data_IF_615113051039
#
_entry.id   IF_615113051039
#
_cell.length_a   1.000
_cell.length_b   1.000
_cell.length_c   1.000
_cell.angle_alpha   90.00
_cell.angle_beta   90.00
_cell.angle_gamma   90.00
#
_symmetry.space_group_name_H-M   'P 1'
#
loop_
_entity.id
_entity.type
_entity.pdbx_description
1 polymer ?
#
# COMPACT_ATOMS: atom_id res chain seq x y z
N UNK A 1 -25.91 50.47 -29.11
CA UNK A 1 -25.41 49.70 -28.59
C UNK A 1 -24.85 49.61 -27.31
N UNK A 2 -26.00 48.57 -26.82
CA UNK A 2 -25.88 48.58 -25.32
C UNK A 2 -26.13 47.21 -25.17
N UNK A 3 -25.89 46.30 -24.52
CA UNK A 3 -26.39 45.16 -23.45
C UNK A 3 -24.75 45.19 -22.96
N UNK A 4 -25.09 45.43 -20.97
CA UNK A 4 -24.67 44.65 -19.99
C UNK A 4 -25.45 44.23 -19.66
N UNK A 5 -25.48 42.36 -19.11
CA UNK A 5 -26.35 41.98 -18.08
C UNK A 5 -25.21 41.06 -17.65
N UNK A 6 -25.10 41.14 -16.29
CA UNK A 6 -24.14 40.29 -15.35
C UNK A 6 -25.23 39.06 -15.24
N UNK A 7 -24.15 37.80 -14.86
CA UNK A 7 -24.85 36.85 -14.27
C UNK A 7 -24.12 36.56 -13.45
N UNK A 8 -24.10 36.68 -11.54
CA UNK A 8 -23.69 35.89 -10.60
C UNK A 8 -24.20 34.40 -10.74
N UNK A 9 -23.73 33.06 -10.15
CA UNK A 9 -22.97 33.27 -8.83
C UNK A 9 -23.21 31.33 -8.72
N UNK A 10 -21.92 31.19 -8.31
CA UNK A 10 -22.29 29.60 -7.57
C UNK A 10 -22.95 28.54 -7.85
N UNK A 11 -22.43 27.58 -8.36
CA UNK A 11 -22.94 25.88 -7.57
C UNK A 11 -21.44 24.98 -7.01
N UNK A 12 -20.76 25.42 -5.89
CA UNK A 12 -19.91 24.15 -5.26
C UNK A 12 -20.45 23.02 -5.12
N UNK A 13 -19.94 21.84 -5.74
CA UNK A 13 -19.61 20.54 -5.74
C UNK A 13 -18.77 20.50 -5.12
N UNK A 14 -18.05 20.47 -4.17
CA UNK A 14 -16.75 20.01 -3.75
C UNK A 14 -16.64 18.53 -3.35
N UNK A 15 -15.82 17.65 -3.92
CA UNK A 15 -15.51 16.35 -2.95
C UNK A 15 -15.62 15.06 -3.66
N UNK A 16 -15.04 14.73 -4.94
CA UNK A 16 -13.84 13.26 -4.59
C UNK A 16 -13.12 13.13 -5.31
N UNK A 17 -12.02 14.14 -5.41
CA UNK A 17 -10.56 14.14 -6.25
C UNK A 17 -9.88 13.18 -5.17
N UNK A 18 -10.15 12.10 -4.88
CA UNK A 18 -8.75 11.31 -4.42
C UNK A 18 -7.13 11.93 -4.86
N UNK A 19 -7.09 12.74 -4.34
CA UNK A 19 -5.19 12.85 -4.94
C UNK A 19 -4.65 11.95 -4.21
N UNK A 20 -4.53 10.61 -5.54
CA UNK A 20 -3.40 9.70 -5.62
C UNK A 20 -2.44 10.68 -5.68
N UNK A 21 -1.23 11.11 -4.49
CA UNK A 21 -0.26 11.42 -4.54
C UNK A 21 0.58 11.05 -5.88
N UNK A 22 1.10 11.87 -7.33
CA UNK A 22 1.95 11.64 -8.32
C UNK A 22 3.05 11.66 -7.50
N UNK A 23 3.68 10.40 -6.84
CA UNK A 23 5.00 10.27 -6.45
C UNK A 23 5.38 10.11 -7.76
N UNK A 24 6.45 11.35 -7.87
CA UNK A 24 7.13 11.22 -9.51
C UNK A 24 7.93 9.92 -9.67
N UNK A 25 7.57 8.68 -10.48
CA UNK A 25 7.79 7.76 -11.00
C UNK A 25 9.40 8.27 -11.74
N UNK A 26 10.17 8.15 -11.10
CA UNK A 26 11.75 8.84 -11.60
C UNK A 26 12.15 7.89 -12.40
N UNK A 27 11.83 6.69 -12.43
CA UNK A 27 12.58 5.17 -13.08
C UNK A 27 11.06 4.54 -13.26
N UNK A 28 11.06 4.02 -14.70
CA UNK A 28 10.18 3.55 -14.80
C UNK A 28 10.84 2.17 -16.37
N UNK A 29 10.72 1.09 -16.25
CA UNK A 29 11.17 0.00 -16.72
C UNK A 29 9.89 -0.79 -17.75
N UNK A 30 9.76 -0.40 -18.32
CA UNK A 30 8.85 -0.83 -19.66
C UNK A 30 8.76 -2.39 -19.63
N UNK A 31 7.44 -2.74 -20.28
CA UNK A 31 6.75 -3.89 -20.91
C UNK A 31 8.05 -4.53 -22.01
N UNK A 32 8.16 -5.89 -21.91
CA UNK A 32 9.36 -6.07 -22.58
C UNK A 32 10.71 -5.61 -22.52
N UNK A 33 11.30 -4.63 -21.89
CA UNK A 33 12.45 -4.74 -21.31
C UNK A 33 13.52 -5.59 -20.77
N UNK A 34 14.27 -6.51 -20.67
CA UNK A 34 15.02 -7.45 -20.32
C UNK A 34 16.14 -6.55 -19.98
N UNK A 35 16.08 -6.17 -18.64
CA UNK A 35 17.60 -5.99 -17.71
C UNK A 35 18.35 -6.78 -16.95
N UNK A 36 19.70 -7.20 -17.64
CA UNK A 36 21.14 -7.63 -16.23
C UNK A 36 21.67 -6.96 -16.14
N UNK A 37 22.03 -6.86 -14.90
CA UNK A 37 22.96 -6.23 -13.77
C UNK A 37 22.41 -5.85 -12.84
N UNK A 38 23.02 -4.84 -12.41
CA UNK A 38 22.64 -3.53 -11.27
C UNK A 38 21.72 -2.89 -11.10
N UNK A 39 20.64 -2.73 -10.22
CA UNK A 39 20.10 -1.06 -10.53
C UNK A 39 20.06 -0.70 -9.34
N UNK A 40 20.34 0.25 -8.92
CA UNK A 40 20.80 1.86 -7.97
C UNK A 40 20.29 2.88 -8.17
N UNK A 41 19.22 3.21 -7.09
CA UNK A 41 18.24 4.30 -7.45
C UNK A 41 17.63 4.82 -6.31
N UNK A 42 18.03 6.23 -5.99
CA UNK A 42 16.97 6.73 -4.87
C UNK A 42 15.57 7.19 -5.24
N UNK A 43 14.71 6.64 -4.62
CA UNK A 43 13.49 7.27 -5.32
C UNK A 43 12.10 6.25 -5.21
N UNK A 44 11.25 6.37 -6.07
CA UNK A 44 10.34 5.79 -6.92
C UNK A 44 10.20 4.99 -7.75
N UNK A 45 10.54 4.04 -8.11
CA UNK A 45 10.60 3.05 -9.67
C UNK A 45 10.06 1.33 -9.62
N UNK A 46 9.51 1.79 -10.78
CA UNK A 46 8.96 0.78 -11.35
C UNK A 46 8.96 -0.19 -12.48
N UNK A 47 8.55 -1.26 -12.02
CA UNK A 47 9.23 -2.25 -13.03
C UNK A 47 8.18 -3.06 -13.69
N UNK A 48 7.75 -2.78 -15.08
CA UNK A 48 6.85 -4.01 -15.77
C UNK A 48 7.52 -5.05 -16.86
N UNK A 49 8.80 -5.33 -16.78
CA UNK A 49 9.58 -5.92 -17.73
C UNK A 49 10.48 -6.82 -16.35
N UNK A 50 11.14 -7.53 -17.71
CA UNK A 50 12.15 -8.85 -16.89
C UNK A 50 13.58 -7.92 -16.51
N UNK A 51 13.79 -8.44 -15.29
CA UNK A 51 14.56 -8.21 -14.30
C UNK A 51 15.66 -9.20 -13.82
N UNK A 52 17.11 -9.22 -14.03
CA UNK A 52 17.95 -10.08 -13.47
C UNK A 52 19.32 -9.51 -13.06
N UNK A 53 19.48 -9.58 -11.52
CA UNK A 53 20.24 -9.18 -11.16
C UNK A 53 20.32 -8.55 -9.67
N UNK A 54 20.27 -7.33 -9.45
CA UNK A 54 19.95 -6.66 -8.22
C UNK A 54 19.55 -5.59 -7.89
N UNK A 55 18.71 -5.55 -7.64
CA UNK A 55 17.91 -4.17 -7.14
C UNK A 55 18.38 -3.10 -5.93
N UNK A 56 18.28 -1.99 -5.99
CA UNK A 56 18.67 -1.04 -4.15
C UNK A 56 18.04 0.00 -4.54
N UNK A 57 17.12 0.20 -3.99
CA UNK A 57 16.47 1.54 -3.79
C UNK A 57 16.23 1.99 -1.90
N UNK A 58 15.95 3.06 -1.84
CA UNK A 58 15.27 3.76 -0.53
C UNK A 58 14.45 3.75 -0.66
N UNK A 59 13.54 4.18 -2.01
CA UNK A 59 12.02 4.30 -1.78
C UNK A 59 11.46 3.24 -2.13
N UNK A 60 10.27 3.40 -3.00
CA UNK A 60 9.04 2.49 -3.24
C UNK A 60 9.13 1.53 -4.38
N UNK A 61 9.76 0.56 -4.66
CA UNK A 61 9.24 -0.24 -5.64
C UNK A 61 8.28 -0.99 -5.85
N UNK A 62 7.79 -0.64 -7.26
CA UNK A 62 6.34 -1.14 -7.85
C UNK A 62 7.04 -2.27 -8.93
N UNK A 63 6.24 -3.27 -8.85
CA UNK A 63 6.69 -4.38 -9.42
C UNK A 63 5.07 -4.92 -9.87
N UNK A 64 5.10 -4.52 -11.45
CA UNK A 64 4.09 -4.67 -12.22
C UNK A 64 3.35 -6.02 -12.31
N UNK A 65 2.57 -6.01 -12.99
CA UNK A 65 1.68 -7.58 -12.75
C UNK A 65 2.72 -8.63 -14.04
N UNK A 66 2.58 -8.01 -14.72
CA UNK A 66 3.94 -8.79 -16.00
C UNK A 66 5.16 -8.64 -15.62
N UNK A 67 5.78 -8.50 -14.44
CA UNK A 67 7.04 -8.41 -14.37
C UNK A 67 7.35 -9.97 -13.83
N UNK A 68 8.64 -10.04 -14.53
CA UNK A 68 9.31 -11.47 -13.95
C UNK A 68 10.84 -10.69 -13.08
N UNK A 69 10.72 -10.84 -12.03
CA UNK A 69 12.09 -10.41 -11.60
C UNK A 69 13.11 -11.47 -10.61
N UNK A 70 14.16 -11.88 -11.09
CA UNK A 70 14.82 -12.70 -10.75
C UNK A 70 16.25 -12.30 -9.92
N UNK A 71 16.09 -11.57 -9.01
CA UNK A 71 16.64 -10.77 -8.21
C UNK A 71 17.20 -10.74 -6.74
N UNK A 72 18.31 -9.97 -6.27
CA UNK A 72 18.21 -9.68 -4.77
C UNK A 72 17.88 -7.96 -5.03
N UNK A 73 16.43 -8.37 -3.83
CA UNK A 73 15.93 -6.97 -3.99
C UNK A 73 15.94 -5.92 -2.91
N UNK A 74 16.68 -5.14 -2.81
CA UNK A 74 16.29 -4.15 -1.07
C UNK A 74 16.13 -3.10 -2.01
N UNK A 75 14.56 -2.28 -0.81
CA UNK A 75 14.28 -1.46 -0.89
C UNK A 75 13.76 -0.81 0.26
N UNK A 76 12.58 0.35 0.66
CA UNK A 76 12.18 0.63 1.39
C UNK A 76 10.87 -0.43 1.53
N UNK A 77 10.04 0.62 0.38
CA UNK A 77 8.74 -0.27 0.45
C UNK A 77 8.19 -0.70 -0.61
N UNK A 78 8.13 -1.95 -0.67
CA UNK A 78 7.64 -3.08 -2.15
C UNK A 78 6.21 -3.21 -2.40
N UNK A 79 5.30 -3.15 -3.85
CA UNK A 79 4.60 -3.03 -4.00
C UNK A 79 4.68 -4.28 -5.20
N UNK A 80 4.43 -5.75 -4.67
CA UNK A 80 4.31 -6.37 -5.73
C UNK A 80 2.86 -7.04 -6.26
N UNK A 81 3.11 -6.87 -7.85
CA UNK A 81 1.69 -7.41 -8.40
C UNK A 81 1.96 -8.62 -9.24
N UNK A 82 3.48 -8.81 -9.69
CA UNK A 82 3.89 -9.86 -10.35
C UNK A 82 4.78 -11.19 -10.01
N UNK A 83 5.80 -11.30 -10.38
CA UNK A 83 6.93 -12.41 -9.93
C UNK A 83 8.32 -11.97 -9.53
N UNK A 84 8.52 -12.79 -8.14
CA UNK A 84 9.76 -11.99 -7.73
C UNK A 84 10.16 -13.56 -7.52
N UNK A 85 11.27 -13.53 -7.56
CA UNK A 85 12.14 -15.16 -7.74
C UNK A 85 13.58 -14.93 -6.93
N UNK A 86 13.77 -14.82 -5.71
CA UNK A 86 14.85 -14.76 -5.05
C UNK A 86 15.24 -13.90 -3.58
N UNK A 87 15.83 -13.15 -3.22
CA UNK A 87 15.93 -12.38 -1.60
C UNK A 87 14.90 -11.17 -1.83
N UNK A 88 14.37 -10.90 -0.63
CA UNK A 88 13.76 -9.73 -1.14
C UNK A 88 13.85 -9.24 0.71
N UNK A 89 14.48 -7.61 0.67
CA UNK A 89 14.58 -6.95 1.89
C UNK A 89 14.03 -5.60 1.32
N UNK A 90 12.79 -5.45 2.53
CA UNK A 90 12.48 -4.14 2.56
C UNK A 90 12.61 -3.32 4.24
N UNK A 91 12.80 -2.35 3.92
CA UNK A 91 13.15 -1.89 4.90
C UNK A 91 11.90 -1.25 5.95
N UNK A 92 10.99 -1.13 5.45
CA UNK A 92 9.82 -0.39 5.69
C UNK A 92 8.39 -1.20 5.99
N UNK A 93 7.67 -2.07 4.67
CA UNK A 93 7.28 -2.63 4.14
C UNK A 93 7.11 -3.08 3.13
N UNK A 94 6.53 -4.32 2.97
CA UNK A 94 6.24 -4.94 2.04
C UNK A 94 4.46 -5.23 2.00
N UNK A 95 4.19 -4.89 0.64
CA UNK A 95 2.41 -5.56 0.13
C UNK A 95 2.60 -6.02 -1.17
N UNK A 96 1.98 -7.40 -0.83
CA UNK A 96 1.66 -8.66 -1.85
C UNK A 96 0.01 -8.06 -2.47
N UNK A 97 -0.29 -7.96 -3.69
CA UNK A 97 -1.13 -7.73 -4.00
C UNK A 97 -1.54 -8.69 -5.21
N UNK A 98 -2.43 -9.54 -5.36
CA UNK A 98 -3.13 -10.35 -6.29
C UNK A 98 -2.57 -9.86 -8.23
N UNK A 99 -1.99 -10.96 -8.81
CA UNK A 99 -1.87 -11.98 -8.73
C UNK A 99 -0.13 -12.45 -8.14
N UNK A 100 0.02 -11.50 -7.23
CA UNK A 100 1.58 -11.87 -7.44
C UNK A 100 2.12 -13.26 -6.99
N UNK A 101 2.88 -13.37 -7.45
CA UNK A 101 4.24 -15.22 -6.85
C UNK A 101 5.25 -14.65 -6.41
N UNK A 102 5.22 -14.77 -5.16
CA UNK A 102 7.12 -15.07 -5.16
C UNK A 102 8.00 -16.27 -4.46
N UNK A 103 8.68 -16.58 -4.90
CA UNK A 103 9.37 -17.40 -4.51
C UNK A 103 10.88 -17.15 -4.01
N UNK A 104 11.30 -17.73 -2.99
CA UNK A 104 12.40 -16.92 -2.04
C UNK A 104 12.55 -16.37 -0.75
N UNK A 105 13.39 -15.76 -0.10
CA UNK A 105 13.21 -15.21 1.17
C UNK A 105 12.78 -13.71 1.46
N UNK A 106 11.68 -13.42 2.09
CA UNK A 106 11.69 -12.16 2.77
C UNK A 106 11.82 -11.76 4.13
N UNK A 107 12.45 -10.48 4.15
CA UNK A 107 13.10 -9.83 5.35
C UNK A 107 12.25 -8.43 5.72
N UNK A 108 11.52 -8.44 6.16
CA UNK A 108 10.78 -6.97 6.43
C UNK A 108 10.03 -7.03 7.45
N UNK A 109 10.08 -5.48 8.37
CA UNK A 109 9.06 -5.49 9.82
C UNK A 109 7.84 -5.28 9.62
N UNK A 110 7.67 -5.34 8.63
CA UNK A 110 5.51 -4.94 7.99
C UNK A 110 5.38 -6.10 6.72
N UNK A 111 4.43 -6.88 7.10
CA UNK A 111 3.92 -7.41 5.76
C UNK A 111 2.72 -7.55 5.60
N UNK A 112 1.99 -7.23 4.12
CA UNK A 112 1.05 -7.30 4.05
C UNK A 112 0.44 -8.01 2.86
N UNK A 113 -0.24 -8.84 2.51
CA UNK A 113 -0.45 -9.93 1.62
C UNK A 113 -1.92 -10.03 1.73
N UNK A 114 -2.46 -9.79 0.02
CA UNK A 114 -3.92 -9.64 -0.61
C UNK A 114 -4.43 -11.21 -0.68
N UNK A 115 -5.70 -11.35 -0.93
CA UNK A 115 -5.97 -12.69 -0.71
C UNK A 115 -5.95 -13.12 -2.78
N UNK A 116 -5.43 -14.32 -2.93
CA UNK A 116 -5.09 -14.58 -4.34
C UNK A 116 -3.18 -14.60 -4.70
N UNK A 117 -2.55 -14.48 -3.44
CA UNK A 117 -0.73 -14.03 -3.88
C UNK A 117 -0.76 -15.65 -3.72
N UNK A 118 0.34 -16.21 -4.20
CA UNK A 118 1.14 -16.86 -4.17
C UNK A 118 2.34 -16.58 -3.21
N UNK A 119 2.94 -17.41 -2.13
CA UNK A 119 4.34 -17.00 -1.25
C UNK A 119 4.70 -18.18 -1.17
N UNK A 120 5.87 -18.40 -1.88
CA UNK A 120 6.65 -19.75 -1.41
C UNK A 120 7.95 -19.61 -1.28
N UNK A 121 8.60 -19.63 0.51
CA UNK A 121 9.56 -19.35 0.40
C UNK A 121 9.99 -19.03 2.24
N UNK A 122 10.68 -18.30 2.76
CA UNK A 122 11.01 -18.16 4.42
C UNK A 122 10.51 -16.85 4.30
N UNK A 123 10.19 -16.36 5.64
CA UNK A 123 10.12 -15.25 5.68
C UNK A 123 10.65 -14.84 7.15
N UNK A 124 11.12 -13.76 7.04
CA UNK A 124 11.97 -12.99 8.64
C UNK A 124 11.19 -12.09 9.06
N UNK A 125 10.65 -11.81 10.28
CA UNK A 125 9.98 -10.42 10.46
C UNK A 125 11.04 -9.73 11.46
N UNK A 126 12.05 -8.06 10.40
CA UNK A 126 12.98 -7.61 11.24
C UNK A 126 12.71 -6.62 12.34
N UNK A 127 11.70 -6.42 12.71
CA UNK A 127 11.01 -5.33 13.69
C UNK A 127 10.55 -6.57 14.43
N UNK A 128 10.37 -6.63 15.78
CA UNK A 128 9.22 -7.12 17.05
C UNK A 128 7.76 -6.03 17.21
N UNK A 129 6.88 -6.73 17.46
CA UNK A 129 5.73 -6.05 17.42
C UNK A 129 5.60 -4.67 18.11
N UNK A 130 5.14 -4.05 16.54
CA UNK A 130 4.93 -2.73 17.26
C UNK A 130 3.10 -2.37 17.41
N UNK A 131 3.34 -2.22 18.84
CA UNK A 131 2.25 -1.94 19.62
C UNK A 131 1.16 -0.90 19.19
N UNK A 132 0.61 -1.42 19.18
CA UNK A 132 -0.83 -0.52 18.32
C UNK A 132 -1.87 -0.20 19.46
N UNK A 133 -1.69 1.43 19.01
CA UNK A 133 -2.79 2.07 20.43
C UNK A 133 -3.74 1.97 20.56
N UNK A 134 -4.55 0.89 21.18
CA UNK A 134 -6.16 0.29 20.97
C UNK A 134 -6.63 1.79 21.49
N UNK A 135 -7.04 2.93 20.76
CA UNK A 135 -8.32 3.91 21.24
C UNK A 135 -9.32 3.40 21.31
N UNK A 136 -9.65 3.35 22.53
CA UNK A 136 -11.39 3.63 22.94
C UNK A 136 -11.89 2.83 24.10
N UNK A 137 -12.15 3.67 25.55
CA UNK A 137 -12.73 3.25 26.34
C UNK A 137 -14.31 2.56 25.93
N UNK A 138 -14.79 1.79 26.54
CA UNK A 138 -15.97 1.39 26.59
C UNK A 138 -16.49 2.30 27.48
N UNK A 139 -18.03 3.39 27.06
CA UNK A 139 -18.78 3.97 27.26
C UNK A 139 -19.68 2.88 27.97
N UNK A 140 -19.88 3.02 29.25
CA UNK A 140 -21.09 2.18 29.81
C UNK A 140 -22.48 2.59 29.29
N UNK A 141 -23.22 1.35 28.55
CA UNK A 141 -24.44 0.91 27.90
C UNK A 141 -25.46 1.72 28.82
N UNK A 142 -26.05 2.74 28.85
CA UNK A 142 -27.19 3.27 29.89
C UNK A 142 -28.52 2.23 30.27
N UNK A 143 -28.50 1.83 32.03
CA UNK A 143 -29.66 1.04 31.98
C UNK A 143 -30.70 1.81 31.60
N UNK A 144 -31.45 1.55 30.67
CA UNK A 144 -32.99 1.96 30.27
C UNK A 144 -34.13 1.99 31.22
N UNK A 145 -34.30 2.80 32.03
CA UNK A 145 -35.12 2.86 33.03
C UNK A 145 -35.98 1.99 32.56
N UNK A 146 -36.31 1.08 34.52
CA UNK A 146 -38.08 0.57 34.96
C UNK A 146 -38.43 1.48 35.16
N UNK A 147 -39.47 1.79 34.22
CA UNK A 147 -41.15 2.35 35.00
C UNK A 147 -41.66 1.77 36.20
N UNK A 148 -41.66 2.66 37.40
CA UNK A 148 -42.11 2.18 38.32
C UNK A 148 -43.34 2.63 38.57
N UNK A 149 -44.12 1.78 38.48
CA UNK A 149 -45.95 1.61 38.48
C UNK A 149 -46.36 2.69 39.52
N UNK A 150 -47.19 3.66 39.53
CA UNK A 150 -48.01 4.46 40.34
C UNK A 150 -48.99 3.31 41.08
N UNK A 151 -48.44 3.48 42.69
CA UNK A 151 -49.71 2.83 43.35
C UNK A 151 -49.80 4.10 43.84
N UNK A 152 -51.67 4.16 43.80
CA UNK A 152 -52.36 4.77 45.04
C UNK A 152 -52.29 4.69 46.41
N UNK A 153 -52.65 5.22 47.04
CA UNK A 153 -53.67 5.60 48.38
C UNK A 153 -53.92 6.79 49.17
N UNK A 154 -54.87 7.21 49.84
CA UNK A 154 -55.09 7.37 51.03
C UNK A 154 -55.34 8.63 51.10
#
# INVERSE_FOLDING_TARGET
MAEEVEAEDISLASNLGRQEASEDVSAFVGKGVEFKGTISYNGTVRIDGSLDGEIHTEGVLLVGEEAVITAKVTAGTIVCKGKITGDVVAKEKIKLRAPAIVNGGIKTPMLSIEEGVLFNGTLEMSQGIREVPRETPLHPVGISGQGGIKRING
#
